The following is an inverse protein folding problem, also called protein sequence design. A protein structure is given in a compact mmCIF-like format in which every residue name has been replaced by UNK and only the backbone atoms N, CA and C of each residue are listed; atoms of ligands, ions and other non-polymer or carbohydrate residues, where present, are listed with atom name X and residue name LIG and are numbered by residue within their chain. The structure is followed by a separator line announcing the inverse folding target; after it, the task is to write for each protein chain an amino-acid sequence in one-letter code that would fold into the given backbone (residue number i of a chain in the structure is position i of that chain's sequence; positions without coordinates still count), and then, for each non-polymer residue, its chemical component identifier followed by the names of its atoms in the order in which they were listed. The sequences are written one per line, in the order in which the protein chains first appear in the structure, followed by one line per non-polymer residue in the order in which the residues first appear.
data_IF_342746477669
#
_entry.id   IF_342746477669
#
_cell.length_a   1.000
_cell.length_b   1.000
_cell.length_c   1.000
_cell.angle_alpha   90.00
_cell.angle_beta   90.00
_cell.angle_gamma   90.00
#
_symmetry.space_group_name_H-M   'P 1'
#
loop_
_entity.id
_entity.type
_entity.pdbx_description
1 polymer ?
#
# COMPACT_ATOMS: atom_id res chain seq x y z
N UNK A 1 -9.96 11.99 23.16
CA UNK A 1 -8.63 12.20 22.27
C UNK A 1 -7.66 11.30 23.28
N UNK A 2 -6.75 10.47 22.66
CA UNK A 2 -6.41 9.60 22.85
C UNK A 2 -4.85 9.79 24.48
N UNK A 3 -5.09 11.20 24.90
CA UNK A 3 -4.38 11.16 26.45
C UNK A 3 -2.14 11.29 26.24
N UNK A 4 -2.05 11.94 25.25
CA UNK A 4 -0.83 11.45 24.75
C UNK A 4 -0.25 13.12 24.81
N UNK A 5 0.90 13.48 25.55
CA UNK A 5 1.56 14.62 24.57
C UNK A 5 2.07 15.05 23.75
N UNK A 6 1.50 15.66 22.70
CA UNK A 6 1.99 15.68 21.42
C UNK A 6 3.12 16.86 21.36
N UNK A 7 4.18 16.40 21.59
CA UNK A 7 5.40 17.40 21.75
C UNK A 7 5.90 17.93 19.88
N UNK A 8 5.51 16.75 19.10
CA UNK A 8 5.80 17.70 17.76
C UNK A 8 5.13 17.26 16.84
N UNK A 9 4.59 17.42 15.61
CA UNK A 9 4.37 16.90 14.06
C UNK A 9 5.53 16.84 13.30
N UNK A 10 5.94 15.77 12.80
CA UNK A 10 7.33 15.82 11.93
C UNK A 10 6.30 14.99 10.54
N UNK A 11 6.96 15.87 9.32
CA UNK A 11 6.65 14.74 8.20
C UNK A 11 7.15 13.57 7.82
N UNK A 12 6.48 12.66 7.62
CA UNK A 12 6.56 11.07 7.31
C UNK A 12 7.87 11.77 6.15
N UNK A 13 8.79 11.93 5.63
CA UNK A 13 9.88 12.14 4.55
C UNK A 13 10.69 12.53 5.26
N UNK A 14 10.42 14.04 6.60
CA UNK A 14 11.83 14.20 7.31
C UNK A 14 12.25 12.79 8.14
N UNK A 15 11.11 12.20 8.75
CA UNK A 15 11.21 11.11 9.74
C UNK A 15 11.80 10.10 8.81
N UNK A 16 11.67 9.37 7.84
CA UNK A 16 12.73 8.44 7.11
C UNK A 16 13.83 9.22 6.47
N UNK A 17 13.85 10.74 6.41
CA UNK A 17 15.60 11.32 6.31
C UNK A 17 16.42 11.11 7.53
N UNK A 18 15.90 11.19 8.62
CA UNK A 18 16.39 11.45 9.86
C UNK A 18 16.85 9.65 10.34
N UNK A 19 16.08 8.94 10.10
CA UNK A 19 16.10 7.20 9.87
C UNK A 19 17.43 7.04 8.96
N UNK A 20 17.33 7.14 7.91
CA UNK A 20 18.50 7.03 7.12
C UNK A 20 19.72 8.01 7.08
N UNK A 21 19.70 8.67 8.07
CA UNK A 21 20.96 9.66 8.15
C UNK A 21 21.79 9.39 9.34
N UNK A 22 20.53 9.06 10.32
CA UNK A 22 21.18 8.15 11.69
C UNK A 22 22.06 6.44 11.26
N UNK A 23 21.04 6.03 10.62
CA UNK A 23 21.96 4.34 10.33
C UNK A 23 22.96 4.75 9.61
N UNK A 24 22.92 5.51 8.12
CA UNK A 24 23.85 5.06 7.01
C UNK A 24 25.37 5.97 7.20
N UNK A 25 25.80 6.11 9.07
CA UNK A 25 27.37 6.84 9.44
C UNK A 25 27.07 7.94 8.99
N UNK A 26 27.45 9.18 9.95
CA UNK A 26 27.66 10.82 9.34
C UNK A 26 28.94 10.55 8.43
N UNK A 27 28.28 10.59 7.21
CA UNK A 27 29.15 11.51 6.53
C UNK A 27 29.38 12.58 6.50
N UNK A 28 30.53 13.75 6.24
CA UNK A 28 30.52 14.84 6.36
C UNK A 28 29.90 15.27 4.69
N UNK A 29 30.28 14.44 3.65
CA UNK A 29 29.86 14.72 2.85
C UNK A 29 28.33 15.15 2.51
N UNK A 30 27.81 16.12 1.80
CA UNK A 30 26.91 16.60 1.12
C UNK A 30 26.43 15.66 0.28
N UNK A 31 24.78 15.36 0.68
CA UNK A 31 24.46 14.98 -0.03
C UNK A 31 22.54 14.77 -0.76
N UNK A 32 22.55 15.13 -1.96
CA UNK A 32 21.06 15.06 -2.33
C UNK A 32 20.12 13.59 -2.00
N UNK A 33 19.19 13.29 -1.63
CA UNK A 33 18.54 12.14 -0.98
C UNK A 33 17.15 12.42 -1.73
N UNK A 34 16.36 11.49 -2.70
CA UNK A 34 15.11 11.62 -2.58
C UNK A 34 14.20 10.00 -2.08
N UNK A 35 13.07 10.56 -1.33
CA UNK A 35 12.36 9.42 -0.86
C UNK A 35 11.08 9.52 -1.65
N UNK A 36 11.17 7.98 -1.37
CA UNK A 36 9.81 7.80 -2.30
C UNK A 36 8.85 6.73 -1.29
N UNK A 37 7.43 7.31 -1.12
CA UNK A 37 6.91 6.83 0.10
C UNK A 37 5.41 6.55 -0.31
N UNK A 38 4.85 5.23 -0.97
CA UNK A 38 4.09 4.78 -1.44
C UNK A 38 3.58 3.97 -0.32
N UNK A 39 2.23 4.60 0.36
CA UNK A 39 1.57 4.06 1.23
C UNK A 39 0.03 3.33 1.42
N UNK A 40 -0.07 3.21 2.24
CA UNK A 40 -1.89 2.75 1.78
C UNK A 40 -2.47 3.30 1.32
N UNK A 41 -2.65 4.56 1.07
CA UNK A 41 -3.64 5.23 0.70
C UNK A 41 -2.77 6.72 -0.16
N UNK A 42 -1.86 6.76 0.51
CA UNK A 42 -1.16 7.93 -0.27
C UNK A 42 0.01 7.82 -0.87
N UNK A 43 0.62 8.70 -1.76
CA UNK A 43 2.00 8.66 -2.70
C UNK A 43 2.60 9.87 -2.11
N UNK A 44 3.75 10.02 -1.96
CA UNK A 44 4.83 11.06 -1.76
C UNK A 44 6.04 10.93 -1.76
N UNK A 45 6.69 12.18 -2.60
CA UNK A 45 8.14 11.58 -3.30
C UNK A 45 8.65 13.22 -2.72
N UNK A 46 9.78 13.02 -2.04
CA UNK A 46 10.39 14.23 -1.44
C UNK A 46 12.18 14.26 -1.91
N UNK A 47 12.39 15.31 -2.02
CA UNK A 47 14.10 15.62 -2.35
C UNK A 47 14.36 16.25 -1.21
N UNK A 48 15.37 15.75 -0.84
CA UNK A 48 16.42 16.26 0.38
C UNK A 48 17.80 16.69 0.25
N UNK A 49 18.18 17.91 0.67
CA UNK A 49 19.82 18.15 0.81
C UNK A 49 20.11 17.43 2.28
N UNK A 50 20.93 16.93 2.28
CA UNK A 50 21.79 16.30 3.38
C UNK A 50 23.20 16.83 4.14
N UNK A 51 23.49 17.40 5.00
CA UNK A 51 24.82 18.12 5.17
C UNK A 51 25.23 17.92 6.67
N UNK A 52 26.29 17.26 6.88
CA UNK A 52 26.71 17.20 8.53
C UNK A 52 25.76 17.23 9.96
N UNK A 53 24.70 16.99 9.20
CA UNK A 53 23.23 16.47 10.09
C UNK A 53 22.07 17.43 10.12
N UNK A 54 22.47 18.11 9.09
CA UNK A 54 21.57 18.90 8.61
C UNK A 54 20.86 18.27 8.06
N UNK A 55 19.28 18.27 7.53
CA UNK A 55 18.03 17.48 6.50
C UNK A 55 17.36 18.69 6.06
N UNK A 56 17.56 19.64 5.30
CA UNK A 56 16.75 20.03 4.25
C UNK A 56 15.56 19.98 2.91
N UNK A 57 14.55 20.10 3.15
CA UNK A 57 13.48 19.02 2.18
C UNK A 57 13.49 20.58 0.93
N UNK A 58 14.22 20.40 -0.05
CA UNK A 58 13.81 20.96 -1.58
C UNK A 58 13.18 20.92 -2.40
N UNK A 59 12.23 20.34 -2.08
CA UNK A 59 10.96 20.01 -2.78
C UNK A 59 10.15 18.55 -2.36
N UNK A 60 8.67 18.57 -2.34
CA UNK A 60 7.97 17.96 -2.20
C UNK A 60 7.12 17.59 -3.24
N UNK A 61 6.40 16.25 -3.41
CA UNK A 61 5.02 16.22 -4.64
C UNK A 61 4.54 15.17 -4.34
N UNK A 62 3.57 14.87 -4.29
CA UNK A 62 2.81 13.89 -4.46
C UNK A 62 1.10 13.02 -4.70
N UNK A 63 0.58 12.43 -4.22
CA UNK A 63 -1.11 12.37 -4.47
C UNK A 63 -1.47 11.54 -3.20
N UNK A 64 -2.31 12.44 -3.33
CA UNK A 64 -3.15 11.91 -1.03
C UNK A 64 -4.48 11.10 -1.28
N UNK A 65 -4.24 10.65 -2.88
CA UNK A 65 -5.46 9.54 -3.08
C UNK A 65 -5.16 8.26 -4.05
N UNK A 66 -3.79 7.91 -3.68
CA UNK A 66 -3.18 7.26 -4.12
C UNK A 66 -2.28 5.87 -3.25
N UNK A 67 -2.43 4.47 -3.30
CA UNK A 67 -1.33 3.62 -2.54
C UNK A 67 -2.02 2.02 -2.67
N UNK A 68 -1.53 1.33 -1.95
CA UNK A 68 -2.19 0.50 -1.66
C UNK A 68 -3.26 -0.33 -1.91
N UNK A 69 -4.21 0.35 -1.41
CA UNK A 69 -5.43 0.12 -1.23
C UNK A 69 -6.19 0.28 -3.11
N UNK A 70 -5.81 1.11 -4.05
CA UNK A 70 -6.02 0.93 -4.98
C UNK A 70 -5.68 0.07 -5.71
N UNK A 71 -4.74 -0.82 -5.67
CA UNK A 71 -4.08 -1.78 -6.18
C UNK A 71 -5.16 -3.32 -6.09
N UNK A 72 -5.45 -3.14 -3.97
CA UNK A 72 -6.78 -3.95 -3.90
C UNK A 72 -7.99 -4.05 -4.14
N UNK A 73 -7.96 -2.86 -4.58
CA UNK A 73 -9.57 -2.59 -5.37
C UNK A 73 -9.59 -2.70 -6.42
N UNK A 74 -8.62 -2.53 -7.95
CA UNK A 74 -8.58 -3.00 -8.83
C UNK A 74 -8.07 -4.53 -9.47
N UNK A 75 -7.94 -5.27 -8.17
CA UNK A 75 -8.07 -6.98 -8.00
C UNK A 75 -9.25 -7.30 -7.55
N UNK A 76 -9.49 -6.74 -6.56
CA UNK A 76 -11.27 -6.79 -6.22
C UNK A 76 -12.14 -6.57 -7.39
N UNK A 77 -11.97 -6.23 -8.11
CA UNK A 77 -12.95 -5.38 -9.46
C UNK A 77 -12.98 -6.53 -10.26
N UNK A 78 -11.60 -6.87 -10.50
CA UNK A 78 -10.87 -8.36 -11.43
C UNK A 78 -11.94 -9.11 -11.19
N UNK A 79 -12.06 -9.67 -9.92
CA UNK A 79 -12.25 -10.83 -9.26
C UNK A 79 -13.59 -10.54 -9.06
N UNK A 80 -14.75 -9.43 -8.65
CA UNK A 80 -15.96 -9.70 -9.03
C UNK A 80 -16.76 -10.08 -10.60
N UNK A 81 -15.92 -9.37 -11.14
CA UNK A 81 -16.03 -9.53 -13.20
C UNK A 81 -15.31 -11.11 -13.13
N UNK A 82 -14.71 -11.59 -12.51
CA UNK A 82 -14.57 -13.35 -12.72
C UNK A 82 -15.68 -14.40 -12.01
N UNK A 83 -16.48 -13.33 -10.79
CA UNK A 83 -17.02 -14.49 -10.21
C UNK A 83 -18.67 -14.27 -10.84
N UNK A 84 -18.79 -12.92 -11.30
CA UNK A 84 -19.97 -13.43 -12.17
C UNK A 84 -19.91 -13.69 -13.06
N UNK A 85 -18.62 -13.80 -14.12
CA UNK A 85 -18.64 -14.73 -15.35
C UNK A 85 -18.86 -15.90 -14.76
N UNK A 86 -18.17 -16.93 -13.79
CA UNK A 86 -18.33 -18.03 -13.25
C UNK A 86 -19.57 -18.30 -13.13
N UNK A 87 -19.97 -17.71 -12.11
CA UNK A 87 -21.47 -17.96 -10.84
C UNK A 87 -22.74 -17.59 -11.79
N UNK A 88 -22.54 -16.62 -12.47
CA UNK A 88 -23.88 -15.39 -13.01
C UNK A 88 -24.30 -14.86 -11.99
N UNK A 89 -23.73 -14.60 -10.63
CA UNK A 89 -24.46 -14.18 -9.42
C UNK A 89 -23.68 -12.68 -9.34
N UNK A 90 -24.51 -11.68 -9.26
CA UNK A 90 -23.22 -10.33 -8.62
C UNK A 90 -23.26 -10.15 -6.88
N UNK A 91 -22.14 -10.68 -6.30
CA UNK A 91 -21.89 -9.85 -5.07
C UNK A 91 -21.72 -8.67 -4.55
N UNK A 92 -21.72 -7.52 -5.86
CA UNK A 92 -21.42 -6.07 -5.07
C UNK A 92 -22.53 -5.82 -4.27
N UNK A 93 -23.50 -6.58 -4.22
CA UNK A 93 -24.63 -5.84 -3.10
C UNK A 93 -24.05 -6.62 -1.20
N UNK A 94 -23.11 -7.18 -1.90
CA UNK A 94 -22.55 -8.18 -0.18
C UNK A 94 -21.60 -7.19 0.85
N UNK A 95 -21.33 -6.76 1.50
CA UNK A 95 -20.44 -5.76 2.02
C UNK A 95 -19.43 -6.60 2.74
N UNK A 96 -20.04 -7.96 3.39
CA UNK A 96 -19.23 -9.51 4.13
C UNK A 96 -18.69 -10.03 2.50
N UNK A 97 -19.56 -10.30 1.69
CA UNK A 97 -18.42 -10.95 0.36
C UNK A 97 -17.60 -10.33 0.42
N UNK A 98 -17.88 -8.51 0.19
CA UNK A 98 -16.89 -7.63 -0.75
C UNK A 98 -15.63 -7.60 0.20
N UNK A 99 -15.82 -7.75 1.74
CA UNK A 99 -14.67 -7.47 2.51
C UNK A 99 -13.88 -8.79 2.82
N UNK A 100 -14.55 -9.80 2.68
CA UNK A 100 -13.97 -11.18 2.59
C UNK A 100 -12.72 -11.00 1.25
N UNK A 101 -13.90 -10.96 0.17
CA UNK A 101 -12.66 -10.64 -1.24
C UNK A 101 -11.56 -9.92 -1.56
N UNK A 102 -11.46 -8.35 -0.91
CA UNK A 102 -10.34 -7.55 -0.45
C UNK A 102 -9.63 -8.13 0.15
N UNK A 103 -9.34 -9.10 1.28
CA UNK A 103 -8.45 -9.26 1.94
C UNK A 103 -7.53 -10.45 1.66
N UNK A 104 -8.77 -10.91 0.97
CA UNK A 104 -8.01 -11.90 -0.05
C UNK A 104 -6.78 -11.38 -1.24
N UNK A 105 -7.58 -10.58 -1.80
CA UNK A 105 -6.85 -9.96 -2.46
C UNK A 105 -5.83 -8.99 -1.91
N UNK A 106 -5.85 -8.59 -0.91
CA UNK A 106 -4.37 -7.58 -0.70
C UNK A 106 -3.20 -8.64 -0.02
N UNK A 107 -3.86 -9.89 0.63
CA UNK A 107 -2.89 -11.56 1.01
C UNK A 107 -2.10 -11.31 -0.26
N UNK A 108 -3.03 -11.48 -1.71
CA UNK A 108 -2.62 -12.12 -3.17
C UNK A 108 -1.48 -11.44 -3.82
N UNK A 109 -1.85 -9.89 -3.61
CA UNK A 109 -0.95 -8.36 -3.95
C UNK A 109 0.46 -9.20 -3.33
N UNK A 110 0.57 -9.05 -1.91
CA UNK A 110 1.20 -9.62 -1.16
C UNK A 110 2.71 -10.56 -1.52
N UNK A 111 1.47 -11.79 -2.21
CA UNK A 111 2.23 -12.91 -2.64
C UNK A 111 3.23 -12.56 -3.68
N UNK A 112 2.38 -11.67 -4.71
CA UNK A 112 2.97 -11.53 -6.19
C UNK A 112 3.86 -10.40 -6.08
N UNK A 113 4.24 -9.77 -4.55
CA UNK A 113 5.52 -9.24 -4.81
C UNK A 113 6.97 -10.11 -4.96
N UNK A 114 6.51 -11.39 -4.72
CA UNK A 114 7.89 -12.25 -4.38
C UNK A 114 7.39 -13.40 -5.08
N UNK A 115 6.16 -13.44 -5.58
CA UNK A 115 6.06 -14.51 -6.77
C UNK A 115 5.47 -14.30 -8.06
N UNK A 116 5.56 -14.90 -8.85
CA UNK A 116 5.30 -14.57 -10.42
C UNK A 116 3.47 -15.27 -10.77
N UNK A 117 3.11 -15.81 -9.72
CA UNK A 117 1.62 -16.12 -9.65
C UNK A 117 1.15 -16.47 -8.23
N UNK A 118 0.19 -16.93 -8.05
CA UNK A 118 -0.76 -17.14 -6.83
C UNK A 118 -2.28 -17.44 -7.02
N UNK A 119 -3.04 -18.16 -6.00
CA UNK A 119 -4.14 -18.34 -5.80
C UNK A 119 -5.39 -18.07 -5.02
N UNK A 120 -6.34 -17.33 -5.07
CA UNK A 120 -7.41 -17.09 -4.61
C UNK A 120 -8.52 -18.16 -4.43
N UNK A 121 -8.41 -18.64 -2.87
CA UNK A 121 -9.39 -19.86 -2.79
C UNK A 121 -10.11 -19.03 -1.80
N UNK A 122 -11.41 -18.95 -1.59
CA UNK A 122 -12.36 -18.51 -0.79
C UNK A 122 -13.77 -19.59 -0.84
N UNK A 123 -13.71 -20.10 0.24
CA UNK A 123 -15.54 -20.99 0.94
C UNK A 123 -16.07 -19.97 0.96
N UNK A 124 -17.35 -20.46 0.44
CA UNK A 124 -18.93 -19.70 0.66
C UNK A 124 -18.80 -18.62 0.50
N UNK A 125 -17.99 -17.59 -0.60
CA UNK A 125 -17.82 -16.05 -0.89
C UNK A 125 -19.28 -15.52 -0.61
N UNK A 126 -20.08 -16.43 -1.69
CA UNK A 126 -20.94 -15.72 -1.87
C UNK A 126 -22.40 -16.45 -2.32
N UNK A 127 -24.03 -16.35 -1.19
CA UNK A 127 -24.57 -17.60 -1.92
C UNK A 127 -24.77 -19.03 -1.96
N UNK A 128 -23.31 -19.49 -0.83
CA UNK A 128 -23.10 -20.91 -1.29
C UNK A 128 -22.32 -21.07 -2.01
N UNK A 129 -21.52 -20.11 -3.06
CA UNK A 129 -20.41 -20.23 -4.11
C UNK A 129 -19.32 -20.00 -3.56
N UNK A 130 -18.47 -21.29 -3.90
CA UNK A 130 -17.35 -21.34 -3.59
C UNK A 130 -16.41 -20.05 -4.51
N UNK A 131 -15.45 -19.67 -4.39
CA UNK A 131 -14.55 -18.93 -4.86
C UNK A 131 -13.08 -19.46 -5.16
N UNK A 132 -12.81 -19.88 -6.57
CA UNK A 132 -11.15 -20.00 -6.61
C UNK A 132 -11.13 -19.17 -8.24
N UNK A 133 -9.88 -18.50 -8.18
CA UNK A 133 -9.40 -18.15 -9.45
C UNK A 133 -7.86 -17.95 -9.17
N UNK A 134 -6.93 -18.02 -10.09
CA UNK A 134 -5.45 -18.00 -10.44
C UNK A 134 -5.19 -16.36 -10.57
N UNK A 135 -4.22 -15.82 -10.37
CA UNK A 135 -3.53 -14.69 -10.72
C UNK A 135 -2.53 -14.63 -10.99
N UNK A 136 -1.63 -13.86 -11.70
CA UNK A 136 -0.23 -13.92 -12.67
C UNK A 136 0.18 -12.28 -11.73
N UNK A 137 1.74 -12.28 -11.75
CA UNK A 137 2.01 -10.68 -11.50
C UNK A 137 2.13 -9.70 -12.87
#
# INVERSE_FOLDING_TARGET
IADLQVLRIINEPTAAAIAYGLGSGKSEKERNVLIYDLGGGTFDVSLLHIQGGVFTVKATAGDTHLGGQDFDTNLLDHFKKEFQRKTKKDLSGDSRALRRLRTACERAKRTLSNGTQTTVEIDSLFDGEDFNAQITR
#
